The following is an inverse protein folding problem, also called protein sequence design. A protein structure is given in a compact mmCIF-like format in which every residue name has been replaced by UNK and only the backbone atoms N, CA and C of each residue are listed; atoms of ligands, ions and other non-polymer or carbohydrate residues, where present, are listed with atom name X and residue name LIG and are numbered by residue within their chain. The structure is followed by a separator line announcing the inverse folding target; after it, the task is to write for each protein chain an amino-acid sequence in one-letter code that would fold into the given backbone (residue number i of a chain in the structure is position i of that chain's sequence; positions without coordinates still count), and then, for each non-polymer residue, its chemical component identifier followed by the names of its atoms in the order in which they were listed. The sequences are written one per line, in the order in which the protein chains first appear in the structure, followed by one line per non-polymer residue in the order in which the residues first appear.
data_IF_526801923783
#
_entry.id   IF_526801923783
#
_cell.length_a   1.000
_cell.length_b   1.000
_cell.length_c   1.000
_cell.angle_alpha   90.00
_cell.angle_beta   90.00
_cell.angle_gamma   90.00
#
_symmetry.space_group_name_H-M   'P 1'
#
loop_
_entity.id
_entity.type
_entity.pdbx_description
1 polymer ?
#
# COMPACT_ATOMS: atom_id res chain seq x y z
N UNK A 1 2.54 -7.31 -13.11
CA UNK A 1 2.36 -7.47 -11.67
C UNK A 1 1.72 -6.26 -11.15
N UNK A 2 1.09 -6.12 -10.17
CA UNK A 2 0.59 -4.82 -9.65
C UNK A 2 1.03 -4.98 -8.33
N UNK A 3 1.48 -4.28 -7.33
CA UNK A 3 1.73 -4.30 -5.71
C UNK A 3 1.25 -2.69 -5.33
N UNK A 4 0.26 -2.93 -4.14
CA UNK A 4 0.07 -1.61 -3.71
C UNK A 4 0.61 -1.68 -2.50
N UNK A 5 0.33 -0.57 -1.58
CA UNK A 5 0.59 -0.46 -0.01
C UNK A 5 0.08 0.60 0.26
N UNK A 6 -1.25 0.30 1.28
CA UNK A 6 -2.30 1.15 1.71
C UNK A 6 -1.81 1.56 3.25
N UNK A 7 -1.39 3.02 3.31
CA UNK A 7 -0.92 3.69 4.37
C UNK A 7 -2.30 3.90 5.20
N UNK A 8 -3.23 3.11 6.27
CA UNK A 8 -3.83 3.32 6.82
C UNK A 8 -3.61 4.08 8.50
N UNK A 9 -4.03 4.27 9.47
CA UNK A 9 -4.21 4.97 10.78
C UNK A 9 -3.49 3.65 11.95
N UNK A 10 -4.69 2.27 11.93
CA UNK A 10 -4.18 1.46 12.49
C UNK A 10 -3.61 0.13 11.81
N UNK A 11 -3.41 0.40 10.76
CA UNK A 11 -3.03 -1.39 9.64
C UNK A 11 -2.43 -0.55 8.56
N UNK A 12 -1.24 -1.11 8.15
CA UNK A 12 -0.80 -1.51 6.58
C UNK A 12 -1.61 -2.10 6.31
N UNK A 13 -1.69 -1.92 4.86
CA UNK A 13 -2.43 -3.40 3.86
C UNK A 13 -1.12 -2.92 3.08
N UNK A 14 -0.84 -4.54 2.62
CA UNK A 14 -0.03 -4.51 1.22
C UNK A 14 -0.81 -5.92 0.43
N UNK A 15 -1.04 -5.44 -0.77
CA UNK A 15 -1.67 -6.83 -1.94
C UNK A 15 -0.44 -6.56 -3.19
N UNK A 16 -0.44 -7.93 -3.51
CA UNK A 16 0.02 -8.14 -5.01
C UNK A 16 -1.27 -8.88 -6.08
N UNK A 17 -1.05 -8.06 -6.67
CA UNK A 17 -1.71 -8.80 -7.98
C UNK A 17 -0.96 -9.49 -9.27
N UNK A 18 -1.13 -10.18 -9.58
CA UNK A 18 -0.90 -11.14 -10.79
C UNK A 18 -2.20 -11.51 -11.85
N UNK A 19 -2.05 -11.02 -12.96
CA UNK A 19 -3.05 -11.25 -14.49
C UNK A 19 -4.32 -11.24 -12.89
N UNK A 20 -4.52 -10.05 -12.53
CA UNK A 20 -5.82 -9.83 -11.67
C UNK A 20 -6.65 -10.90 -11.14
N UNK A 21 -5.62 -11.60 -10.22
CA UNK A 21 -5.64 -12.70 -9.28
C UNK A 21 -4.71 -12.16 -7.89
N UNK A 22 -5.15 -12.07 -6.76
CA UNK A 22 -4.81 -11.73 -5.27
C UNK A 22 -3.46 -13.09 -5.09
N UNK A 23 -2.37 -12.51 -4.98
CA UNK A 23 -1.19 -13.52 -4.68
C UNK A 23 -0.99 -13.94 -3.20
N UNK A 24 -1.43 -14.62 -2.41
CA UNK A 24 -1.46 -14.65 -0.68
C UNK A 24 -0.22 -14.49 -0.07
N UNK A 25 0.79 -15.28 -1.06
CA UNK A 25 2.04 -15.31 0.02
C UNK A 25 2.52 -13.82 0.13
N UNK A 26 2.18 -13.23 -0.52
CA UNK A 26 2.84 -11.75 -1.38
C UNK A 26 2.09 -10.71 -0.63
N UNK A 27 0.95 -10.86 -0.14
CA UNK A 27 0.09 -9.72 0.19
C UNK A 27 0.07 -10.18 1.96
N UNK A 28 -0.79 -9.08 2.01
CA UNK A 28 -1.11 -9.05 4.01
C UNK A 28 -1.60 -7.83 4.56
N UNK A 29 -1.46 -7.79 5.88
CA UNK A 29 -1.91 -6.59 6.90
C UNK A 29 -1.04 -6.96 7.91
N UNK A 30 -0.61 -5.60 8.28
CA UNK A 30 0.62 -5.84 9.34
C UNK A 30 -0.44 -4.63 10.13
N UNK A 31 -0.25 -4.94 11.68
CA UNK A 31 -1.10 -4.79 12.81
C UNK A 31 -0.68 -3.51 13.42
N UNK A 32 -0.15 -2.71 12.43
CA UNK A 32 0.34 -1.67 12.66
C UNK A 32 0.12 -0.19 11.44
N UNK A 33 -0.10 0.82 12.02
CA UNK A 33 -0.08 2.07 11.47
C UNK A 33 0.19 3.34 11.51
N UNK A 34 -0.09 4.35 10.97
CA UNK A 34 0.24 5.57 11.93
C UNK A 34 0.08 6.07 12.60
N UNK A 35 -1.35 5.62 13.17
CA UNK A 35 -1.94 6.52 14.71
C UNK A 35 -0.86 5.27 15.78
N UNK A 36 -1.33 3.86 15.53
CA UNK A 36 -0.76 2.99 16.50
C UNK A 36 0.87 3.28 16.63
N UNK A 37 1.62 3.66 15.72
CA UNK A 37 3.30 4.14 16.33
C UNK A 37 2.80 4.58 17.22
N UNK A 38 3.78 4.47 18.89
CA UNK A 38 4.06 4.79 20.13
C UNK A 38 5.04 5.92 19.59
N UNK A 39 6.15 5.90 18.43
CA UNK A 39 6.75 6.47 18.21
C UNK A 39 6.44 7.73 17.11
N UNK A 40 6.49 9.36 16.96
CA UNK A 40 5.54 10.10 15.96
C UNK A 40 6.95 10.38 14.87
N UNK A 41 7.25 9.58 14.41
CA UNK A 41 8.33 9.01 13.37
C UNK A 41 8.21 8.14 12.22
N UNK A 42 7.34 8.89 11.19
CA UNK A 42 6.88 8.32 10.02
C UNK A 42 7.66 7.92 9.41
N UNK A 43 9.09 8.30 9.44
CA UNK A 43 10.17 7.35 8.46
C UNK A 43 10.77 6.24 9.21
N UNK A 44 10.24 6.09 10.73
CA UNK A 44 11.43 5.04 11.27
C UNK A 44 10.14 3.62 11.36
N UNK A 45 8.41 4.33 11.26
CA UNK A 45 7.31 3.77 10.75
C UNK A 45 7.37 2.28 9.42
N UNK A 46 7.89 3.52 8.59
CA UNK A 46 8.21 3.36 7.03
C UNK A 46 9.07 2.25 6.96
N UNK A 47 10.47 2.46 7.51
CA UNK A 47 11.93 1.55 7.48
C UNK A 47 10.92 0.53 8.20
N UNK A 48 10.09 0.03 8.90
CA UNK A 48 10.07 -1.02 9.46
C UNK A 48 8.95 -1.92 8.60
N UNK A 49 8.25 -0.85 7.52
CA UNK A 49 6.71 -1.48 7.02
C UNK A 49 7.87 -1.99 5.74
N UNK A 50 9.04 -1.06 4.83
CA UNK A 50 9.53 -1.82 4.19
C UNK A 50 10.81 -3.02 4.95
N UNK A 51 10.93 -3.31 5.57
CA UNK A 51 11.74 -4.26 5.91
C UNK A 51 10.63 -5.76 6.43
N UNK A 52 9.33 -5.74 6.78
CA UNK A 52 7.89 -6.50 6.35
C UNK A 52 8.23 -6.82 4.71
N UNK A 53 7.89 -5.45 4.16
CA UNK A 53 7.74 -5.76 2.35
C UNK A 53 9.08 -6.39 1.66
N UNK A 54 10.27 -6.07 1.79
CA UNK A 54 11.72 -6.93 1.69
C UNK A 54 11.55 -8.24 1.96
N UNK A 55 10.84 -9.17 2.84
CA UNK A 55 10.81 -10.66 2.84
C UNK A 55 9.88 -10.94 1.76
N UNK A 56 9.28 -10.09 0.61
CA UNK A 56 8.20 -10.38 0.28
C UNK A 56 8.27 -10.23 -1.68
N UNK A 57 9.22 -8.91 -1.36
CA UNK A 57 9.41 -7.81 -2.44
C UNK A 57 10.09 -7.40 -3.03
N UNK A 58 10.89 -7.48 -4.06
CA UNK A 58 11.82 -7.10 -4.72
C UNK A 58 12.12 -5.85 -5.06
N UNK A 59 13.81 -5.02 -4.84
CA UNK A 59 13.82 -3.89 -5.00
C UNK A 59 13.51 -3.22 -6.58
N UNK A 60 13.59 -3.73 -7.16
CA UNK A 60 13.10 -3.25 -8.43
C UNK A 60 11.20 -3.01 -8.77
N UNK A 61 10.88 -4.04 -7.76
CA UNK A 61 9.24 -4.03 -8.42
C UNK A 61 8.60 -2.75 -8.00
N UNK A 62 7.64 -2.21 -9.14
CA UNK A 62 6.61 -1.32 -8.91
C UNK A 62 5.30 -1.27 -7.56
N UNK A 63 5.71 -0.47 -7.13
CA UNK A 63 5.06 -0.29 -5.57
C UNK A 63 3.78 1.07 -5.61
N UNK A 64 2.66 0.76 -5.61
CA UNK A 64 1.54 2.43 -5.51
C UNK A 64 1.04 2.04 -4.32
N UNK A 65 1.39 3.33 -3.91
CA UNK A 65 1.08 3.84 -2.64
C UNK A 65 -0.33 4.65 -2.31
N UNK A 66 -1.45 3.57 -1.42
CA UNK A 66 -2.38 4.53 -1.07
C UNK A 66 -3.07 5.22 0.00
N UNK A 67 -4.21 5.16 0.53
CA UNK A 67 -4.56 5.78 1.93
C UNK A 67 -4.18 6.90 2.32
N UNK A 68 -4.29 7.62 3.34
CA UNK A 68 -4.47 8.69 4.16
C UNK A 68 -2.84 9.52 4.54
N UNK A 69 -1.76 8.15 4.20
CA UNK A 69 -0.46 8.35 4.13
C UNK A 69 -0.01 7.91 3.09
N UNK A 70 -0.15 8.11 1.82
CA UNK A 70 0.39 7.40 0.36
C UNK A 70 1.87 7.97 0.23
N UNK A 71 1.63 9.70 -0.07
CA UNK A 71 2.74 10.22 -0.11
C UNK A 71 3.93 10.06 1.11
N UNK A 72 3.71 10.33 1.90
CA UNK A 72 4.71 10.07 3.18
C UNK A 72 5.08 8.66 2.49
N UNK A 73 4.48 7.39 2.55
CA UNK A 73 4.89 6.07 2.46
C UNK A 73 5.64 6.02 1.28
N UNK A 74 5.27 6.86 -0.30
CA UNK A 74 6.21 6.53 -1.07
C UNK A 74 7.76 7.26 -1.30
N UNK A 75 7.38 8.64 -0.33
CA UNK A 75 8.79 9.01 0.04
C UNK A 75 10.18 8.57 0.85
N UNK A 76 9.24 8.17 1.97
CA UNK A 76 10.23 7.06 2.95
C UNK A 76 10.40 5.13 2.35
N UNK A 77 9.75 4.75 1.50
CA UNK A 77 9.92 3.48 0.64
C UNK A 77 10.78 3.78 -0.28
N UNK A 78 11.01 5.08 -1.18
CA UNK A 78 12.72 4.91 -2.02
C UNK A 78 13.79 4.61 -1.35
N UNK A 79 14.10 4.46 -0.93
CA UNK A 79 15.27 4.03 0.06
C UNK A 79 16.00 2.65 -0.08
N UNK A 80 14.38 1.81 -0.32
CA UNK A 80 14.49 0.51 -0.39
C UNK A 80 14.19 0.01 -1.58
N UNK A 81 13.38 1.11 -1.94
CA UNK A 81 12.56 0.19 -3.65
C UNK A 81 12.35 0.80 -4.61
N UNK A 82 13.13 1.31 -6.10
CA UNK A 82 13.33 1.50 -6.51
C UNK A 82 12.21 2.13 -7.45
N UNK A 83 11.01 1.94 -7.72
CA UNK A 83 9.82 2.05 -8.52
C UNK A 83 8.49 2.47 -7.09
N UNK A 84 8.71 3.53 -6.79
CA UNK A 84 7.92 4.04 -6.08
C UNK A 84 6.62 5.11 -5.94
N UNK A 85 5.54 5.03 -6.09
CA UNK A 85 4.72 6.52 -5.93
C UNK A 85 3.22 6.43 -5.83
N UNK A 86 2.74 7.44 -5.13
CA UNK A 86 1.70 7.27 -4.54
C UNK A 86 0.31 7.32 -5.78
N UNK A 87 -0.62 6.65 -6.12
CA UNK A 87 -1.35 6.53 -6.85
C UNK A 87 -2.16 8.10 -6.99
N UNK A 88 -2.73 8.28 -8.33
CA UNK A 88 -3.15 9.28 -8.69
C UNK A 88 -4.67 9.14 -7.70
N UNK A 89 -5.32 10.49 -6.71
CA UNK A 89 -6.21 10.15 -5.91
C UNK A 89 -5.95 9.24 -4.52
N UNK A 90 -4.86 9.11 -3.97
CA UNK A 90 -4.22 7.67 -3.16
C UNK A 90 -5.77 7.79 -1.90
N UNK A 91 -5.59 9.13 -1.57
CA UNK A 91 -6.84 9.40 -0.77
C UNK A 91 -8.33 8.44 -0.78
N UNK A 92 -8.03 8.62 -1.80
CA UNK A 92 -9.73 7.63 -2.35
C UNK A 92 -9.64 6.80 -3.39
N UNK A 93 -8.53 5.97 -3.57
CA UNK A 93 -8.43 5.22 -4.09
C UNK A 93 -9.29 3.49 -3.55
N UNK A 94 -9.52 3.32 -2.65
CA UNK A 94 -10.66 2.28 -2.18
C UNK A 94 -12.03 3.32 -2.81
N UNK A 95 -12.24 3.43 -2.13
CA UNK A 95 -13.82 4.72 -2.21
C UNK A 95 -14.22 4.38 -3.55
N UNK A 96 -13.09 4.70 -4.62
CA UNK A 96 -13.47 4.98 -6.12
C UNK A 96 -13.45 3.51 -6.43
N UNK A 97 -12.70 2.63 -6.01
CA UNK A 97 -12.11 0.90 -6.37
C UNK A 97 -13.56 0.29 -6.36
N UNK A 98 -14.32 0.75 -5.09
CA UNK A 98 -15.66 0.05 -4.26
C UNK A 98 -16.87 0.74 -5.66
N UNK A 99 -16.64 1.91 -5.78
CA UNK A 99 -17.66 2.80 -6.51
C UNK A 99 -18.02 2.34 -8.06
N UNK A 100 -16.92 1.90 -8.45
CA UNK A 100 -16.66 1.14 -10.09
C UNK A 100 -17.10 -0.34 -9.93
N UNK A 101 -16.71 -0.87 -8.78
CA UNK A 101 -17.29 -2.01 -9.00
C UNK A 101 -18.85 -1.95 -8.83
N UNK A 102 -19.24 -1.53 -7.94
CA UNK A 102 -20.69 -1.13 -7.33
C UNK A 102 -21.20 -0.80 -9.20
N UNK A 103 -20.37 0.38 -9.40
CA UNK A 103 -21.59 0.33 -10.92
C UNK A 103 -21.46 -0.44 -11.93
N UNK A 104 -20.60 -1.73 -12.28
CA UNK A 104 -20.51 -2.64 -12.64
C UNK A 104 -21.64 -3.74 -12.56
N UNK A 105 -21.93 -3.84 -11.17
CA UNK A 105 -22.89 -4.77 -10.53
C UNK A 105 -24.36 -4.54 -10.60
N UNK A 106 -24.93 -2.97 -10.32
CA UNK A 106 -26.03 -2.12 -10.30
C UNK A 106 -26.29 -1.34 -11.98
N UNK A 107 -25.22 -1.42 -12.64
CA UNK A 107 -25.65 -1.47 -13.73
C UNK A 107 -26.86 -2.05 -14.27
N UNK A 108 -28.23 -1.74 -14.41
CA UNK A 108 -29.07 -2.56 -15.69
C UNK A 108 -28.03 -2.10 -17.17
#
# INVERSE_FOLDING_TARGET
MIRVVDGGSKTINYVTLKNRRYVDRESGTLDFGFETNKSTNDKQLVARIAGELGKKWEVEDVIWTVGGKASVLADYLQPYFENVAPMPNALYANAMGYYKMGRVIYSV
#
